data_IF_710210471080
#
_entry.id   IF_710210471080
#
_cell.length_a   1.000
_cell.length_b   1.000
_cell.length_c   1.000
_cell.angle_alpha   90.00
_cell.angle_beta   90.00
_cell.angle_gamma   90.00
#
_symmetry.space_group_name_H-M   'P 1'
#
loop_
_entity.id
_entity.type
_entity.pdbx_description
1 polymer ?
#
# COMPACT_ATOMS: atom_id res chain seq x y z
N UNK A 1 -20.23 16.24 -45.06
CA UNK A 1 -20.18 14.75 -44.67
C UNK A 1 -18.81 14.06 -43.89
N UNK A 2 -18.78 14.16 -42.63
CA UNK A 2 -18.94 13.15 -41.80
C UNK A 2 -17.92 11.89 -42.11
N UNK A 3 -16.98 11.89 -41.47
CA UNK A 3 -16.24 10.95 -40.29
C UNK A 3 -16.31 9.89 -40.70
N UNK A 4 -14.96 8.93 -40.12
CA UNK A 4 -14.85 8.04 -39.43
C UNK A 4 -13.85 7.79 -39.79
N UNK A 5 -12.34 7.75 -39.15
CA UNK A 5 -11.93 7.13 -37.62
C UNK A 5 -12.22 5.53 -37.21
N UNK A 6 -10.48 5.30 -38.01
CA UNK A 6 -9.93 4.19 -37.43
C UNK A 6 -10.24 3.58 -36.40
N UNK A 7 -10.79 2.95 -35.74
CA UNK A 7 -11.27 1.84 -34.72
C UNK A 7 -10.25 0.79 -34.35
N UNK A 8 -9.10 1.20 -34.01
CA UNK A 8 -7.87 -0.13 -33.19
C UNK A 8 -9.08 -0.48 -32.53
N UNK A 9 -9.01 -1.85 -32.99
CA UNK A 9 -9.83 -2.77 -31.61
C UNK A 9 -9.34 -3.34 -30.26
N UNK A 10 -9.75 -2.53 -28.90
CA UNK A 10 -9.51 -3.10 -27.54
C UNK A 10 -10.00 -4.49 -28.34
N UNK A 11 -8.57 -5.42 -27.91
CA UNK A 11 -8.93 -7.27 -27.53
C UNK A 11 -10.20 -7.08 -26.11
N UNK A 12 -11.12 -7.16 -25.85
CA UNK A 12 -11.47 -7.81 -25.00
C UNK A 12 -10.88 -8.75 -24.25
N UNK A 13 -10.64 -8.72 -23.25
CA UNK A 13 -10.00 -9.59 -22.07
C UNK A 13 -11.42 -10.37 -21.90
N UNK A 14 -11.36 -11.67 -21.97
CA UNK A 14 -12.86 -12.41 -21.79
C UNK A 14 -12.80 -12.29 -20.29
N UNK A 15 -14.03 -12.27 -20.11
CA UNK A 15 -14.66 -11.85 -18.44
C UNK A 15 -14.73 -13.26 -18.24
N UNK A 16 -14.12 -14.26 -18.29
CA UNK A 16 -13.83 -15.21 -17.45
C UNK A 16 -12.70 -15.88 -16.86
N UNK A 17 -11.72 -15.16 -16.53
CA UNK A 17 -10.96 -14.73 -15.57
C UNK A 17 -10.59 -14.36 -14.11
N UNK A 18 -11.57 -13.49 -13.89
CA UNK A 18 -12.30 -13.32 -12.79
C UNK A 18 -12.50 -14.02 -12.20
N UNK A 19 -11.93 -15.19 -11.56
CA UNK A 19 -12.40 -15.73 -10.20
C UNK A 19 -13.45 -15.15 -9.22
N UNK A 20 -14.49 -14.87 -9.05
CA UNK A 20 -15.16 -14.47 -8.26
C UNK A 20 -14.29 -14.14 -7.01
N UNK A 21 -14.17 -12.70 -6.78
CA UNK A 21 -13.47 -12.02 -5.93
C UNK A 21 -15.08 -12.38 -4.51
N UNK A 22 -14.49 -13.93 -3.81
CA UNK A 22 -15.16 -13.75 -2.20
C UNK A 22 -14.99 -12.63 -1.71
N UNK A 23 -15.51 -11.99 -1.70
CA UNK A 23 -15.75 -10.92 -0.56
C UNK A 23 -16.60 -11.42 -0.04
N UNK A 24 -15.93 -11.41 1.62
CA UNK A 24 -16.42 -12.05 2.84
C UNK A 24 -18.37 -11.60 3.13
N UNK A 25 -19.14 -12.36 3.43
CA UNK A 25 -20.45 -11.76 3.75
C UNK A 25 -20.85 -11.27 4.75
N UNK A 26 -19.77 -11.65 5.99
CA UNK A 26 -19.85 -11.28 6.98
C UNK A 26 -19.09 -9.74 7.11
N UNK A 27 -19.39 -8.80 7.93
CA UNK A 27 -18.21 -8.09 8.37
C UNK A 27 -16.88 -8.19 9.43
N UNK A 28 -16.07 -8.58 8.99
CA UNK A 28 -15.08 -9.29 9.68
C UNK A 28 -13.86 -8.26 9.76
N UNK A 29 -13.96 -8.06 11.29
CA UNK A 29 -12.57 -7.15 11.54
C UNK A 29 -11.29 -7.86 11.10
N UNK A 30 -10.41 -7.38 10.17
CA UNK A 30 -8.85 -8.05 9.98
C UNK A 30 -7.75 -7.61 10.60
N UNK A 31 -7.91 -6.82 11.45
CA UNK A 31 -6.74 -6.07 12.17
C UNK A 31 -7.09 -6.37 13.73
N UNK A 32 -5.73 -7.25 14.33
CA UNK A 32 -5.55 -7.56 15.51
C UNK A 32 -4.38 -6.74 15.83
N UNK A 33 -4.20 -7.64 17.64
CA UNK A 33 -3.05 -6.79 17.96
C UNK A 33 -1.74 -7.98 17.21
N UNK A 34 -1.94 -8.54 16.47
CA UNK A 34 -0.56 -9.27 15.54
C UNK A 34 -0.28 -9.03 14.30
N UNK A 35 -1.48 -7.99 13.73
CA UNK A 35 -1.32 -7.05 12.26
C UNK A 35 -0.12 -6.37 12.58
N UNK A 36 1.11 -7.01 11.69
CA UNK A 36 2.20 -5.93 11.45
C UNK A 36 1.82 -5.59 9.71
N UNK A 37 2.22 -3.42 10.12
CA UNK A 37 2.01 -2.85 9.67
C UNK A 37 2.41 -2.05 8.75
N UNK A 38 2.79 -1.64 7.66
CA UNK A 38 3.92 -0.89 6.26
C UNK A 38 2.92 0.32 6.50
N UNK A 39 3.56 1.28 6.36
CA UNK A 39 3.19 2.66 5.72
C UNK A 39 3.89 3.08 4.51
N UNK A 40 3.18 3.06 3.63
CA UNK A 40 3.16 3.79 1.77
C UNK A 40 3.29 5.36 2.26
N UNK A 41 4.00 6.04 1.94
CA UNK A 41 4.65 7.45 1.90
C UNK A 41 5.05 7.78 3.64
N UNK A 42 6.05 6.71 4.16
CA UNK A 42 6.13 6.97 5.72
C UNK A 42 7.02 8.36 6.15
N UNK A 43 8.34 8.57 5.04
CA UNK A 43 8.95 9.89 5.15
C UNK A 43 8.39 11.24 5.16
N UNK A 44 6.85 10.77 4.41
CA UNK A 44 6.11 12.74 4.09
C UNK A 44 5.36 13.01 6.15
N UNK A 45 4.53 13.93 5.84
CA UNK A 45 4.45 14.93 6.98
C UNK A 45 3.11 14.01 7.59
N UNK A 46 2.04 13.53 6.71
CA UNK A 46 1.41 12.54 7.63
C UNK A 46 1.73 11.37 7.65
N UNK A 47 2.46 10.53 7.27
CA UNK A 47 3.22 9.07 6.96
C UNK A 47 3.70 9.10 8.98
N UNK A 48 4.44 10.64 8.85
CA UNK A 48 5.46 10.35 10.18
C UNK A 48 4.92 10.88 11.34
N UNK A 49 3.72 11.48 11.37
CA UNK A 49 3.06 11.79 12.63
C UNK A 49 2.30 10.98 12.72
N UNK A 50 1.72 9.92 12.34
CA UNK A 50 0.95 9.26 12.05
C UNK A 50 1.53 7.84 12.44
N UNK A 51 1.93 7.77 11.85
CA UNK A 51 2.87 6.52 12.33
C UNK A 51 4.06 6.33 13.76
N UNK A 52 3.90 8.09 13.98
CA UNK A 52 4.44 7.73 15.68
C UNK A 52 3.56 7.68 16.45
N UNK A 53 2.38 8.29 16.28
CA UNK A 53 1.08 7.98 17.59
C UNK A 53 0.44 7.13 17.18
N UNK A 54 0.60 5.60 15.94
CA UNK A 54 0.53 4.09 15.87
C UNK A 54 1.71 3.79 16.36
N UNK A 55 2.83 3.90 16.54
CA UNK A 55 3.45 3.05 17.29
C UNK A 55 3.36 3.54 18.91
N UNK A 56 3.25 4.92 19.36
CA UNK A 56 2.36 5.43 20.68
C UNK A 56 1.70 4.35 21.35
N UNK A 57 0.44 3.90 20.50
CA UNK A 57 -0.68 3.31 20.68
C UNK A 57 -0.33 1.64 21.25
N UNK A 58 1.03 1.41 20.27
CA UNK A 58 1.19 -0.19 20.10
C UNK A 58 0.91 -0.72 18.89
N UNK A 59 0.64 0.00 18.17
CA UNK A 59 0.40 -0.86 16.28
C UNK A 59 1.98 -1.41 15.97
N UNK A 60 2.12 -2.16 15.87
CA UNK A 60 3.13 -3.02 15.04
C UNK A 60 3.53 -2.45 13.96
N UNK A 61 3.93 -1.20 14.04
CA UNK A 61 4.89 -0.56 12.50
C UNK A 61 6.10 -1.30 12.45
N UNK A 62 5.86 -1.76 11.28
CA UNK A 62 7.66 -2.90 10.73
C UNK A 62 8.11 -2.38 9.39
N UNK A 63 7.77 -0.74 9.14
CA UNK A 63 8.54 -0.40 8.10
C UNK A 63 7.53 0.47 7.21
N UNK A 64 8.32 1.35 5.89
CA UNK A 64 7.13 1.67 4.93
C UNK A 64 7.81 1.99 3.83
N UNK A 65 7.56 2.50 3.06
CA UNK A 65 7.68 2.30 1.42
C UNK A 65 7.64 3.74 0.85
N UNK A 66 8.98 4.06 0.75
CA UNK A 66 9.15 5.49 -0.56
C UNK A 66 10.18 4.81 -1.19
N UNK A 67 9.99 4.95 -2.66
CA UNK A 67 10.77 4.99 -3.31
C UNK A 67 12.47 6.06 -3.79
N UNK A 68 12.11 6.96 -3.19
CA UNK A 68 13.61 7.80 -3.43
C UNK A 68 13.77 7.61 -2.22
N UNK A 69 13.49 7.05 -1.01
CA UNK A 69 14.46 6.99 0.18
C UNK A 69 14.65 5.34 0.72
N UNK A 70 14.58 4.35 -0.82
CA UNK A 70 14.77 2.73 -0.64
C UNK A 70 16.14 2.66 0.11
N UNK A 71 16.43 1.49 1.09
CA UNK A 71 17.69 1.20 1.84
C UNK A 71 18.06 2.33 3.04
N UNK A 72 17.20 3.20 3.14
CA UNK A 72 17.56 3.79 4.90
C UNK A 72 16.41 3.19 5.57
N UNK A 73 16.60 3.83 6.65
CA UNK A 73 15.94 4.04 7.85
C UNK A 73 15.54 5.43 7.94
N UNK A 74 13.99 5.51 8.67
CA UNK A 74 13.33 6.77 8.76
C UNK A 74 13.03 6.58 10.79
N UNK A 75 13.04 7.06 11.22
CA UNK A 75 13.39 7.46 13.12
C UNK A 75 11.85 7.88 13.08
N UNK A 76 11.17 7.42 13.83
CA UNK A 76 9.38 7.82 14.12
C UNK A 76 9.19 7.19 15.31
N UNK A 77 8.91 7.94 16.24
CA UNK A 77 8.03 7.53 17.65
C UNK A 77 8.79 6.80 18.29
N UNK A 78 10.26 7.07 18.45
CA UNK A 78 11.31 6.04 19.01
C UNK A 78 11.91 4.78 18.44
N UNK A 79 11.16 4.58 17.40
CA UNK A 79 11.57 3.74 16.70
C UNK A 79 12.00 3.50 15.21
N UNK A 80 13.22 3.03 14.72
CA UNK A 80 13.99 2.62 13.39
C UNK A 80 13.20 2.11 12.50
N UNK A 81 12.23 2.56 11.74
CA UNK A 81 11.60 2.08 10.46
C UNK A 81 12.84 1.69 8.92
N UNK A 82 12.93 0.91 8.96
CA UNK A 82 13.31 0.78 7.04
C UNK A 82 12.59 0.64 6.32
N UNK A 83 13.17 1.22 4.97
CA UNK A 83 12.29 2.49 4.12
C UNK A 83 12.71 1.53 2.78
N UNK A 84 11.65 0.56 2.21
CA UNK A 84 11.69 -0.41 0.88
C UNK A 84 11.58 0.74 -0.03
N UNK A 85 11.89 0.07 -1.61
CA UNK A 85 11.30 0.64 -2.58
C UNK A 85 9.99 0.68 -3.05
N UNK A 86 9.47 -0.36 -2.92
CA UNK A 86 8.18 -0.86 -3.00
C UNK A 86 7.42 -2.14 -1.96
N UNK A 87 5.85 -1.88 -2.25
CA UNK A 87 5.22 -2.72 -0.99
C UNK A 87 5.80 -4.80 -1.06
N UNK A 88 6.36 -4.47 -2.30
CA UNK A 88 6.38 -6.25 -2.52
C UNK A 88 7.88 -6.72 -1.25
N UNK A 89 8.61 -5.78 -1.91
CA UNK A 89 10.29 -5.71 -1.23
C UNK A 89 9.61 -5.69 0.63
N UNK A 90 8.88 -4.49 1.28
CA UNK A 90 8.61 -4.30 2.00
C UNK A 90 7.73 -5.88 3.15
N UNK A 91 7.01 -6.26 2.06
CA UNK A 91 6.32 -7.71 2.30
C UNK A 91 7.11 -8.74 2.66
N UNK A 92 7.87 -8.71 1.85
CA UNK A 92 9.18 -9.58 1.89
C UNK A 92 9.91 -9.63 2.84
N UNK A 93 10.65 -8.66 3.20
CA UNK A 93 11.28 -8.37 4.20
C UNK A 93 10.93 -8.99 5.71
N UNK A 94 9.23 -8.16 5.77
CA UNK A 94 9.34 -7.91 7.64
C UNK A 94 7.46 -8.47 7.40
N UNK A 95 7.26 -9.31 6.92
CA UNK A 95 6.14 -10.33 6.79
C UNK A 95 4.75 -9.05 6.94
N UNK A 96 5.16 -8.29 6.39
CA UNK A 96 3.53 -7.19 6.84
C UNK A 96 2.01 -8.01 6.50
N UNK A 97 1.28 -7.81 7.21
CA UNK A 97 0.00 -8.29 7.30
C UNK A 97 -0.83 -7.04 6.40
N UNK A 98 -0.56 -5.69 6.27
CA UNK A 98 -1.36 -5.14 6.12
C UNK A 98 -0.24 -3.27 5.68
N UNK A 99 -0.92 -2.36 5.14
CA UNK A 99 -0.10 -0.97 4.72
C UNK A 99 -1.59 0.24 5.08
N UNK A 100 -1.03 0.61 5.45
CA UNK A 100 -1.68 2.65 5.53
C UNK A 100 -1.01 3.50 4.37
N UNK A 101 -1.79 4.02 3.44
CA UNK A 101 -1.25 5.15 2.70
C UNK A 101 -1.64 6.41 3.01
N UNK A 102 -0.38 7.06 3.23
CA UNK A 102 -0.07 8.49 3.29
C UNK A 102 0.50 9.72 1.74
N UNK A 103 0.48 8.63 0.87
CA UNK A 103 0.89 9.28 -0.35
C UNK A 103 -0.52 10.23 -0.62
N UNK A 104 0.28 11.29 -1.10
CA UNK A 104 -0.31 12.56 -2.11
C UNK A 104 -1.20 11.73 -2.79
N UNK A 105 -2.34 12.60 -3.23
CA UNK A 105 -3.40 12.09 -4.57
C UNK A 105 -2.73 12.20 -5.59
N UNK A 106 -1.56 12.53 -6.55
CA UNK A 106 -1.44 12.43 -7.63
C UNK A 106 -0.64 10.49 -7.71
N UNK A 107 -0.28 9.90 -6.63
CA UNK A 107 0.26 9.15 -6.56
C UNK A 107 -0.69 7.68 -5.37
N UNK A 108 -1.25 8.45 -5.29
CA UNK A 108 -2.48 7.47 -3.81
C UNK A 108 -3.10 6.25 -4.85
N UNK A 109 -3.58 6.47 -6.16
CA UNK A 109 -3.97 5.70 -6.66
C UNK A 109 -2.96 4.29 -7.08
N UNK A 110 -1.56 4.71 -7.64
CA UNK A 110 -0.60 3.71 -7.96
C UNK A 110 -0.60 2.96 -6.43
N UNK A 111 -0.57 3.93 -5.57
CA UNK A 111 -0.11 3.23 -4.08
C UNK A 111 -0.78 2.06 -3.67
N UNK A 112 -2.20 2.15 -4.11
CA UNK A 112 -3.36 1.10 -3.70
C UNK A 112 -3.07 -0.10 -4.78
N UNK A 113 -2.78 0.13 -5.83
CA UNK A 113 -2.42 -0.64 -6.75
C UNK A 113 -1.67 -1.36 -6.48
N UNK A 114 -0.81 -1.15 -5.78
CA UNK A 114 0.62 -1.56 -5.67
C UNK A 114 0.81 -2.46 -4.70
N UNK A 115 -0.25 -2.38 -3.49
CA UNK A 115 -0.79 -2.43 -2.10
C UNK A 115 -1.36 -3.98 -2.49
N UNK A 116 -2.17 -4.00 -3.80
CA UNK A 116 -2.73 -5.55 -4.16
C UNK A 116 -2.41 -6.26 -4.69
N UNK A 117 -1.32 -6.03 -5.57
CA UNK A 117 -0.23 -7.06 -6.28
C UNK A 117 0.52 -7.98 -5.31
#
# INVERSE_FOLDING_TARGET
>A
MLSTLVHRGAAAVPLSSMAARAFSSTARVWVDKNTKVICQGLTGKQGTFHTAQAIEYGTKMVGGVNPKKAGTTHNVGGKDLPIFANVMEARQATGADATVVYVPPPGAASACLEAIE
#
